data_IF_539284604409
#
_entry.id   IF_539284604409
#
_cell.length_a   1.000
_cell.length_b   1.000
_cell.length_c   1.000
_cell.angle_alpha   90.00
_cell.angle_beta   90.00
_cell.angle_gamma   90.00
#
_symmetry.space_group_name_H-M   'P 1'
#
loop_
_entity.id
_entity.type
_entity.pdbx_description
1 polymer ?
#
# COMPACT_ATOMS: atom_id res chain seq x y z
N UNK A 1 3.66 22.42 -10.84
CA UNK A 1 4.62 22.27 -12.23
C UNK A 1 5.71 22.85 -11.77
N UNK A 2 6.82 22.07 -11.70
CA UNK A 2 8.53 22.35 -11.39
C UNK A 2 8.85 22.76 -12.72
N UNK A 3 10.25 23.49 -12.21
CA UNK A 3 10.98 23.41 -13.57
C UNK A 3 11.35 22.70 -14.13
N UNK A 4 11.73 21.49 -13.38
CA UNK A 4 11.97 19.99 -13.57
C UNK A 4 10.67 19.30 -14.41
N UNK A 5 9.83 19.63 -13.98
CA UNK A 5 8.48 18.95 -14.81
C UNK A 5 8.21 19.13 -16.55
N UNK A 6 8.53 20.57 -16.43
CA UNK A 6 8.53 21.24 -17.66
C UNK A 6 9.49 20.77 -18.56
N UNK A 7 10.75 20.41 -18.12
CA UNK A 7 11.87 19.95 -18.86
C UNK A 7 11.73 18.69 -19.15
N UNK A 8 10.69 17.63 -18.48
CA UNK A 8 10.83 16.39 -18.62
C UNK A 8 9.54 16.56 -20.28
N UNK A 9 8.60 16.92 -19.63
CA UNK A 9 7.63 17.33 -21.17
C UNK A 9 8.17 18.13 -22.39
N UNK A 10 9.18 18.85 -22.32
CA UNK A 10 9.86 19.62 -23.47
C UNK A 10 10.81 18.81 -24.16
N UNK A 11 11.71 17.67 -23.08
CA UNK A 11 12.09 16.43 -23.50
C UNK A 11 11.30 15.50 -24.34
N UNK A 12 10.29 14.83 -23.63
CA UNK A 12 9.66 14.01 -24.68
C UNK A 12 8.63 14.63 -25.77
N UNK A 13 8.42 16.29 -25.95
CA UNK A 13 8.28 16.70 -26.87
C UNK A 13 9.03 16.30 -27.86
N UNK A 14 10.13 16.95 -27.85
CA UNK A 14 11.42 17.16 -28.21
C UNK A 14 11.82 15.60 -28.72
N UNK A 15 11.84 14.91 -28.17
CA UNK A 15 12.57 13.20 -28.57
C UNK A 15 11.20 12.33 -29.21
N UNK A 16 10.27 12.99 -28.72
CA UNK A 16 9.01 12.16 -30.25
C UNK A 16 8.22 12.90 -31.08
N UNK A 17 7.38 13.83 -30.50
CA UNK A 17 6.94 14.66 -32.26
C UNK A 17 8.11 15.24 -33.19
N UNK A 18 9.19 15.45 -32.85
CA UNK A 18 10.40 16.04 -33.99
C UNK A 18 10.96 14.66 -34.80
N UNK A 19 10.40 13.34 -34.54
CA UNK A 19 10.79 12.45 -35.37
C UNK A 19 10.32 11.71 -36.99
N UNK A 20 10.80 11.59 -38.04
CA UNK A 20 10.09 11.24 -39.00
C UNK A 20 9.02 10.15 -38.62
N UNK A 21 7.85 10.64 -39.52
CA UNK A 21 6.48 9.54 -39.44
C UNK A 21 6.57 8.37 -39.44
N UNK A 22 7.45 7.77 -40.24
CA UNK A 22 8.05 6.59 -40.55
C UNK A 22 8.30 6.02 -39.07
N UNK A 23 9.16 6.27 -38.17
CA UNK A 23 9.74 6.21 -36.89
C UNK A 23 8.82 6.16 -36.30
N UNK A 24 7.60 7.29 -35.83
CA UNK A 24 6.43 7.00 -35.10
C UNK A 24 5.53 5.93 -35.17
N UNK A 25 5.02 5.46 -36.72
CA UNK A 25 4.35 4.30 -37.09
C UNK A 25 4.87 3.48 -36.49
N UNK A 26 5.93 3.19 -36.47
CA UNK A 26 6.92 1.98 -36.81
C UNK A 26 6.43 1.78 -35.01
N UNK A 27 7.23 2.65 -34.24
CA UNK A 27 6.98 2.66 -32.70
C UNK A 27 5.70 2.61 -31.99
N UNK A 28 4.62 3.42 -33.02
CA UNK A 28 3.17 2.96 -32.18
C UNK A 28 2.91 1.15 -32.69
N UNK A 29 2.94 0.81 -34.12
CA UNK A 29 2.76 -0.14 -34.14
C UNK A 29 3.44 -1.57 -33.77
N UNK A 30 5.16 -1.21 -33.03
CA UNK A 30 5.78 -2.29 -32.16
C UNK A 30 4.99 -1.94 -30.55
N UNK A 31 4.58 -1.11 -30.16
CA UNK A 31 3.90 -1.17 -28.81
C UNK A 31 2.25 -1.53 -28.82
N UNK A 32 1.61 -1.86 -30.22
CA UNK A 32 0.46 -2.07 -30.39
C UNK A 32 0.83 -3.86 -30.68
N UNK A 33 1.61 -4.04 -31.32
CA UNK A 33 1.94 -5.82 -31.02
C UNK A 33 2.48 -6.37 -29.90
N UNK A 34 3.44 -5.44 -29.02
CA UNK A 34 4.22 -6.20 -27.53
C UNK A 34 3.22 -6.13 -26.86
N UNK A 35 1.49 -5.35 -27.08
CA UNK A 35 0.64 -5.68 -26.16
C UNK A 35 0.02 -6.63 -26.49
N UNK A 36 -0.46 -7.26 -27.76
CA UNK A 36 -0.85 -8.44 -28.00
C UNK A 36 0.04 -9.35 -28.25
N UNK A 37 1.32 -9.43 -28.46
CA UNK A 37 2.05 -10.71 -28.19
C UNK A 37 1.86 -11.35 -26.73
N UNK A 38 1.48 -10.40 -25.80
CA UNK A 38 1.82 -10.76 -24.08
C UNK A 38 0.20 -12.12 -24.20
N UNK A 39 -0.75 -11.83 -25.03
CA UNK A 39 -1.89 -12.92 -25.25
C UNK A 39 -1.13 -14.05 -26.16
N UNK A 40 -0.13 -13.84 -26.86
CA UNK A 40 -0.01 -15.04 -27.49
C UNK A 40 0.25 -16.56 -27.21
N UNK A 41 -1.21 -17.03 -26.81
CA UNK A 41 -0.99 -18.77 -26.14
C UNK A 41 0.01 -19.59 -27.05
N UNK A 42 0.66 -19.29 -27.65
CA UNK A 42 1.58 -20.22 -28.81
C UNK A 42 2.80 -20.06 -28.85
N UNK A 43 3.53 -20.70 -27.81
CA UNK A 43 4.71 -20.36 -27.04
C UNK A 43 5.66 -20.28 -27.80
N UNK A 44 5.66 -19.55 -29.29
CA UNK A 44 7.08 -19.75 -29.96
C UNK A 44 7.78 -18.06 -29.93
N UNK A 45 7.21 -17.11 -29.77
CA UNK A 45 7.17 -15.46 -30.85
C UNK A 45 7.82 -14.94 -29.84
N UNK A 46 8.57 -14.70 -28.28
CA UNK A 46 9.33 -13.91 -27.60
C UNK A 46 10.72 -14.46 -26.96
N UNK A 47 11.93 -14.35 -26.75
CA UNK A 47 12.48 -14.56 -25.83
C UNK A 47 12.54 -14.32 -24.53
N UNK A 48 11.49 -13.25 -24.59
CA UNK A 48 11.17 -12.82 -23.14
C UNK A 48 10.38 -12.83 -22.69
N UNK A 49 9.10 -13.94 -23.12
CA UNK A 49 8.16 -15.09 -22.69
C UNK A 49 8.73 -15.88 -21.58
N UNK A 50 7.95 -15.60 -20.28
CA UNK A 50 9.19 -16.18 -19.30
C UNK A 50 9.03 -17.61 -19.50
N UNK A 51 9.51 -19.04 -18.95
CA UNK A 51 9.80 -20.31 -19.10
C UNK A 51 8.46 -20.27 -18.15
N UNK A 52 7.35 -19.54 -17.17
CA UNK A 52 6.46 -20.14 -16.71
C UNK A 52 4.61 -19.19 -17.13
N UNK A 53 5.26 -19.43 -18.41
CA UNK A 53 3.54 -18.95 -18.74
C UNK A 53 2.19 -19.85 -18.59
N UNK A 54 1.48 -19.63 -17.94
CA UNK A 54 0.23 -20.50 -17.63
C UNK A 54 -0.83 -19.67 -18.14
N UNK A 55 -1.50 -20.30 -19.08
CA UNK A 55 -2.35 -19.46 -20.14
C UNK A 55 -3.72 -19.09 -19.22
N UNK A 56 -4.44 -19.60 -18.65
CA UNK A 56 -5.26 -19.83 -17.66
C UNK A 56 -5.08 -18.68 -16.74
N UNK A 57 -3.84 -18.33 -16.26
CA UNK A 57 -3.76 -17.10 -15.54
C UNK A 57 -3.44 -15.99 -16.26
N UNK A 58 -3.06 -16.18 -17.35
CA UNK A 58 -3.40 -14.74 -18.59
C UNK A 58 -4.72 -14.43 -19.16
N UNK A 59 -5.40 -15.57 -19.56
CA UNK A 59 -6.54 -15.33 -19.65
C UNK A 59 -7.26 -14.69 -18.04
N UNK A 60 -7.41 -15.16 -17.30
CA UNK A 60 -7.81 -14.48 -15.68
C UNK A 60 -7.64 -13.25 -15.66
N UNK A 61 -6.13 -12.54 -15.80
CA UNK A 61 -5.77 -11.38 -15.75
C UNK A 61 -6.84 -10.31 -17.00
N UNK A 62 -6.59 -11.10 -18.06
CA UNK A 62 -7.06 -10.26 -18.81
C UNK A 62 -8.32 -9.81 -18.92
N UNK A 63 -9.46 -10.93 -18.67
CA UNK A 63 -10.37 -10.98 -17.84
C UNK A 63 -10.75 -10.19 -16.92
N UNK A 64 -9.62 -9.80 -15.56
CA UNK A 64 -9.49 -9.23 -14.85
C UNK A 64 -9.41 -7.46 -15.03
N UNK A 65 -8.29 -6.90 -16.08
CA UNK A 65 -7.89 -6.26 -16.36
C UNK A 65 -9.12 -5.20 -17.34
N UNK A 66 -9.97 -5.86 -18.45
CA UNK A 66 -11.08 -6.07 -18.91
C UNK A 66 -12.13 -5.80 -18.17
N UNK A 67 -12.67 -6.47 -17.84
CA UNK A 67 -13.97 -6.55 -17.05
C UNK A 67 -13.74 -6.62 -15.30
N UNK A 68 -13.36 -5.43 -14.93
CA UNK A 68 -12.85 -5.32 -13.62
C UNK A 68 -13.96 -5.04 -12.81
N UNK A 69 -15.00 -3.92 -12.72
CA UNK A 69 -16.14 -3.69 -12.13
C UNK A 69 -16.59 -4.98 -11.92
N UNK A 70 -17.47 -5.76 -13.03
CA UNK A 70 -18.32 -6.94 -12.48
C UNK A 70 -17.97 -8.24 -12.54
N UNK A 71 -16.33 -8.00 -12.06
CA UNK A 71 -15.23 -9.34 -11.76
C UNK A 71 -14.69 -9.16 -10.09
N UNK A 72 -14.93 -8.01 -9.29
CA UNK A 72 -15.11 -7.08 -8.41
C UNK A 72 -16.31 -7.53 -7.71
N UNK A 73 -17.35 -6.82 -8.63
CA UNK A 73 -18.94 -7.00 -8.05
C UNK A 73 -19.00 -8.80 -7.75
N UNK A 74 -18.47 -9.32 -8.76
CA UNK A 74 -18.95 -11.00 -8.19
C UNK A 74 -18.27 -11.55 -7.14
N UNK A 75 -17.32 -11.30 -7.07
CA UNK A 75 -16.11 -11.46 -5.98
C UNK A 75 -16.35 -10.88 -4.83
N UNK A 76 -16.77 -10.05 -4.28
CA UNK A 76 -17.46 -9.55 -3.31
C UNK A 76 -18.88 -10.26 -3.01
N UNK A 77 -19.92 -9.98 -3.93
CA UNK A 77 -20.54 -10.84 -3.46
C UNK A 77 -21.07 -12.25 -3.03
N UNK A 78 -19.81 -13.13 -3.84
CA UNK A 78 -20.09 -14.33 -3.46
C UNK A 78 -18.94 -14.84 -1.67
N UNK A 79 -17.98 -13.88 -1.32
CA UNK A 79 -17.13 -13.97 -0.55
C UNK A 79 -17.47 -13.09 0.62
N UNK A 80 -17.67 -12.52 0.81
CA UNK A 80 -18.07 -10.49 1.33
C UNK A 80 -18.93 -11.10 1.78
N UNK A 81 -19.37 -11.24 3.25
CA UNK A 81 -20.70 -11.51 4.14
C UNK A 81 -20.87 -9.98 4.77
N UNK A 82 -21.98 -9.43 4.81
CA UNK A 82 -22.38 -8.34 5.70
C UNK A 82 -21.62 -8.06 6.94
N UNK A 83 -21.50 -9.35 7.67
CA UNK A 83 -21.21 -9.11 9.15
C UNK A 83 -19.85 -9.10 8.90
N UNK A 84 -18.65 -9.34 8.18
CA UNK A 84 -17.52 -8.94 8.17
C UNK A 84 -16.92 -7.31 8.32
N UNK A 85 -18.06 -7.18 6.72
CA UNK A 85 -17.64 -5.76 6.88
C UNK A 85 -17.91 -4.58 8.19
N UNK A 86 -19.28 -5.17 9.20
CA UNK A 86 -19.21 -4.36 9.98
C UNK A 86 -18.63 -4.72 11.33
N UNK A 87 -18.32 -5.64 10.95
CA UNK A 87 -17.17 -5.93 12.10
C UNK A 87 -15.80 -5.66 11.94
N UNK A 88 -15.19 -5.48 10.47
CA UNK A 88 -14.07 -4.54 9.85
C UNK A 88 -14.40 -3.03 10.33
N UNK A 89 -15.20 -2.39 10.23
CA UNK A 89 -15.91 -1.14 10.57
C UNK A 89 -15.68 -0.45 11.88
N UNK A 90 -16.13 -1.60 12.73
CA UNK A 90 -15.61 -1.33 13.90
C UNK A 90 -14.03 -1.42 14.50
N UNK A 91 -13.51 -2.52 13.68
CA UNK A 91 -12.52 -2.47 14.46
C UNK A 91 -11.41 -1.43 13.39
N UNK A 92 -12.05 -0.43 12.80
CA UNK A 92 -11.32 0.74 11.87
C UNK A 92 -11.64 1.73 13.06
N UNK A 93 -13.14 2.04 13.57
CA UNK A 93 -13.11 3.04 14.57
C UNK A 93 -12.37 2.96 15.62
N UNK A 94 -12.41 1.61 15.91
CA UNK A 94 -11.78 1.47 17.93
C UNK A 94 -9.94 1.61 17.30
N UNK A 95 -9.67 1.47 16.07
CA UNK A 95 -7.93 2.00 15.77
C UNK A 95 -7.58 3.17 15.69
N UNK A 96 -9.02 3.80 15.18
CA UNK A 96 -8.76 5.55 14.72
C UNK A 96 -8.68 5.88 16.24
N UNK A 97 -9.57 5.58 17.64
CA UNK A 97 -9.13 6.27 18.72
C UNK A 97 -8.13 6.04 19.14
N UNK A 98 -7.16 4.42 18.77
CA UNK A 98 -6.49 4.58 19.55
C UNK A 98 -5.04 5.52 18.93
N UNK A 99 -5.20 5.21 17.55
CA UNK A 99 -4.50 6.45 17.12
C UNK A 99 -4.65 7.61 17.73
N UNK A 100 -5.43 8.21 18.29
CA UNK A 100 -5.90 9.67 18.50
C UNK A 100 -5.29 9.51 20.36
N UNK A 101 -5.96 8.46 21.05
CA UNK A 101 -4.73 8.41 22.25
C UNK A 101 -3.39 8.42 22.10
N UNK A 102 -3.05 7.69 21.39
CA UNK A 102 -1.51 7.52 21.44
C UNK A 102 -0.46 8.91 21.04
N UNK A 103 -1.32 9.64 19.47
CA UNK A 103 -0.71 10.71 19.30
C UNK A 103 -0.88 11.97 20.02
N UNK A 104 -2.03 11.74 21.04
CA UNK A 104 -2.18 13.30 22.13
C UNK A 104 -1.18 12.98 22.98
N UNK A 105 -0.19 11.82 23.24
CA UNK A 105 1.02 11.52 23.99
C UNK A 105 2.22 11.96 23.19
N UNK A 106 2.29 12.49 21.88
CA UNK A 106 3.40 13.35 21.11
C UNK A 106 4.05 14.13 21.62
N UNK A 107 5.07 14.19 22.46
CA UNK A 107 5.92 15.30 22.46
C UNK A 107 6.19 16.60 21.67
N UNK A 108 6.62 15.82 20.88
CA UNK A 108 7.55 16.13 19.28
C UNK A 108 6.23 17.62 18.85
N UNK A 109 5.19 17.15 19.23
CA UNK A 109 4.23 18.50 18.75
C UNK A 109 3.88 19.24 19.90
N UNK A 110 3.71 20.44 19.17
CA UNK A 110 2.62 21.10 20.17
C UNK A 110 1.18 20.88 20.81
N UNK A 111 0.39 21.41 21.13
CA UNK A 111 -0.87 20.98 21.36
C UNK A 111 -2.08 21.39 20.49
N UNK A 112 -1.37 22.74 19.44
CA UNK A 112 -2.50 23.52 18.13
C UNK A 112 -2.28 22.01 16.96
N UNK A 113 -0.99 21.86 16.61
CA UNK A 113 -0.77 20.76 15.97
C UNK A 113 -1.26 19.26 16.49
N UNK A 114 -1.29 18.49 17.50
CA UNK A 114 -1.82 17.83 18.03
C UNK A 114 -3.79 17.49 17.90
N UNK A 115 -4.00 18.82 18.03
CA UNK A 115 -5.82 19.20 17.80
C UNK A 115 -5.71 18.83 16.49
N UNK A 116 -5.03 19.98 15.59
CA UNK A 116 -5.33 19.63 14.28
C UNK A 116 -4.96 18.07 13.57
N UNK A 117 -3.72 17.40 14.13
CA UNK A 117 -4.15 16.08 13.82
C UNK A 117 -4.77 15.45 14.10
N UNK A 118 -5.63 15.32 14.97
CA UNK A 118 -6.96 14.45 15.94
C UNK A 118 -8.10 15.24 14.93
N UNK A 119 -8.08 16.12 14.48
CA UNK A 119 -9.12 16.02 13.33
C UNK A 119 -9.24 15.83 12.30
N UNK A 120 -7.84 16.13 11.82
CA UNK A 120 -7.31 14.85 10.53
C UNK A 120 -7.78 13.52 10.41
N UNK A 121 -7.10 13.22 11.71
CA UNK A 121 -7.45 11.75 11.96
C UNK A 121 -8.85 11.22 11.68
N UNK A 122 -10.05 12.06 12.38
CA UNK A 122 -11.13 11.78 12.75
C UNK A 122 -11.82 11.76 11.64
N UNK A 123 -11.23 12.58 10.39
CA UNK A 123 -11.71 13.29 9.21
C UNK A 123 -12.16 11.73 8.52
N UNK A 124 -10.95 11.10 8.35
CA UNK A 124 -10.29 9.75 7.92
C UNK A 124 -11.61 8.48 7.73
N UNK A 125 -12.23 8.49 6.56
CA UNK A 125 -13.07 7.12 6.21
C UNK A 125 -12.48 6.18 5.27
N UNK A 126 -13.59 5.03 6.05
CA UNK A 126 -13.45 3.74 5.21
C UNK A 126 -13.81 3.17 4.01
N UNK A 127 -13.26 2.98 3.02
CA UNK A 127 -13.80 2.37 1.83
C UNK A 127 -13.08 1.39 1.61
N UNK A 128 -14.55 0.09 1.71
CA UNK A 128 -14.48 -1.01 1.27
C UNK A 128 -15.27 -1.50 0.03
N UNK A 129 -15.07 -2.14 -0.61
CA UNK A 129 -16.06 -2.31 -2.17
C UNK A 129 -16.58 -2.59 -1.41
N UNK A 130 -18.32 -2.65 -1.62
CA UNK A 130 -19.59 -3.58 -0.63
C UNK A 130 -20.16 -3.79 -1.68
N UNK A 131 -20.64 -2.80 -3.02
CA UNK A 131 -21.36 -2.63 -3.82
C UNK A 131 -21.22 -3.56 -5.10
N UNK A 132 -22.38 -4.16 -5.28
CA UNK A 132 -22.81 -4.48 -6.56
C UNK A 132 -22.72 -3.91 -7.68
N UNK A 133 -21.39 -3.61 -8.45
CA UNK A 133 -21.91 -2.74 -9.62
C UNK A 133 -22.52 -2.79 -10.56
N UNK A 134 -23.70 -2.51 -11.15
CA UNK A 134 -24.61 -2.62 -11.70
C UNK A 134 -24.72 -2.24 -13.15
N UNK A 135 -23.66 -1.88 -13.74
CA UNK A 135 -22.67 -1.38 -15.24
C UNK A 135 -22.56 -3.03 -15.69
N UNK A 136 -23.44 -3.48 -16.28
CA UNK A 136 -23.44 -4.79 -17.22
C UNK A 136 -22.13 -3.80 -18.15
N UNK A 137 -21.06 -4.65 -18.63
CA UNK A 137 -20.54 -4.15 -19.69
C UNK A 137 -21.45 -4.75 -21.13
N UNK A 138 -22.14 -3.12 -21.69
CA UNK A 138 -23.13 -3.31 -22.96
C UNK A 138 -22.41 -3.68 -24.42
N UNK A 139 -21.48 -4.19 -24.31
CA UNK A 139 -20.14 -4.57 -25.04
C UNK A 139 -20.21 -6.49 -25.13
N UNK A 140 -20.40 -7.02 -23.92
CA UNK A 140 -21.03 -8.27 -23.63
C UNK A 140 -21.51 -9.41 -24.16
N UNK A 141 -22.79 -8.25 -25.15
CA UNK A 141 -23.46 -8.91 -26.19
C UNK A 141 -23.34 -9.32 -26.81
N UNK A 142 -22.47 -8.65 -27.71
CA UNK A 142 -21.93 -8.55 -28.48
C UNK A 142 -20.32 -9.90 -29.14
N UNK A 143 -19.92 -10.04 -28.19
CA UNK A 143 -18.77 -10.90 -28.23
C UNK A 143 -19.09 -12.10 -28.73
N UNK A 144 -18.09 -12.58 -29.19
CA UNK A 144 -18.01 -13.75 -30.34
C UNK A 144 -16.82 -14.91 -29.95
N UNK A 145 -16.13 -15.81 -30.60
CA UNK A 145 -15.37 -16.61 -30.61
C UNK A 145 -13.91 -15.85 -30.75
N UNK A 146 -13.88 -15.08 -31.25
CA UNK A 146 -12.98 -14.05 -31.77
C UNK A 146 -12.36 -13.10 -30.56
N UNK A 147 -11.31 -13.50 -29.90
CA UNK A 147 -10.63 -12.67 -29.03
C UNK A 147 -9.77 -11.58 -29.58
N UNK A 148 -9.15 -11.56 -30.44
CA UNK A 148 -8.66 -9.75 -30.99
C UNK A 148 -10.03 -8.98 -31.07
N UNK A 149 -10.88 -9.40 -31.55
CA UNK A 149 -12.22 -8.26 -31.63
C UNK A 149 -12.57 -8.17 -30.20
N UNK A 150 -13.22 -9.19 -29.65
CA UNK A 150 -13.63 -9.30 -28.36
C UNK A 150 -12.55 -8.39 -27.32
N UNK A 151 -11.39 -8.44 -27.45
CA UNK A 151 -10.31 -7.53 -26.38
C UNK A 151 -10.20 -5.93 -27.07
N UNK A 152 -10.27 -5.39 -28.49
CA UNK A 152 -10.15 -4.39 -29.17
C UNK A 152 -11.35 -4.02 -29.02
N UNK A 153 -12.83 -4.96 -28.43
CA UNK A 153 -14.01 -4.08 -28.25
C UNK A 153 -14.05 -3.44 -27.27
N UNK A 154 -13.41 -4.52 -26.19
CA UNK A 154 -13.79 -3.47 -25.00
C UNK A 154 -12.24 -2.58 -24.78
N UNK A 155 -11.82 -2.56 -25.12
CA UNK A 155 -10.43 -1.46 -25.08
C UNK A 155 -11.22 -0.31 -25.49
N UNK A 156 -11.61 -0.08 -26.26
CA UNK A 156 -12.38 0.67 -26.88
C UNK A 156 -13.62 0.97 -26.22
N UNK A 157 -14.25 0.59 -25.56
CA UNK A 157 -14.93 0.84 -24.49
C UNK A 157 -15.05 1.48 -23.44
N UNK A 158 -13.88 0.65 -22.60
CA UNK A 158 -13.19 1.27 -21.61
C UNK A 158 -12.24 2.77 -22.22
N UNK A 159 -11.67 2.93 -22.95
CA UNK A 159 -11.64 4.16 -23.19
C UNK A 159 -12.47 4.90 -23.72
N UNK A 160 -13.57 4.81 -24.11
CA UNK A 160 -14.69 5.64 -24.32
C UNK A 160 -15.62 6.25 -22.99
N UNK A 161 -15.47 4.78 -22.28
CA UNK A 161 -16.02 5.49 -20.50
C UNK A 161 -14.94 6.07 -19.96
N UNK A 162 -13.64 5.80 -19.79
CA UNK A 162 -13.21 6.88 -19.33
C UNK A 162 -12.83 8.25 -19.55
N UNK A 163 -13.24 8.66 -20.99
CA UNK A 163 -13.31 9.65 -21.75
C UNK A 163 -14.82 10.55 -21.33
N UNK A 164 -15.71 9.66 -21.28
CA UNK A 164 -17.18 10.00 -20.64
C UNK A 164 -17.26 10.44 -18.98
N UNK A 165 -16.42 10.39 -18.41
CA UNK A 165 -16.18 10.39 -17.05
C UNK A 165 -15.12 11.41 -16.68
N UNK A 166 -14.57 12.53 -17.57
CA UNK A 166 -13.67 12.73 -17.68
C UNK A 166 -13.45 13.25 -16.31
N UNK A 167 -12.53 12.55 -15.45
CA UNK A 167 -11.12 12.95 -14.11
C UNK A 167 -12.02 13.52 -13.33
N UNK A 168 -12.95 13.80 -13.39
CA UNK A 168 -13.73 14.76 -11.73
C UNK A 168 -13.39 13.94 -10.93
N UNK A 169 -11.77 13.91 -10.25
CA UNK A 169 -11.06 13.73 -9.33
C UNK A 169 -12.01 12.64 -8.71
N UNK A 170 -12.87 11.84 -8.59
CA UNK A 170 -13.59 10.59 -7.86
C UNK A 170 -14.18 9.52 -8.74
N UNK A 171 -13.58 8.44 -8.29
CA UNK A 171 -14.27 7.47 -8.10
C UNK A 171 -14.72 6.48 -9.05
N UNK A 172 -13.93 5.81 -9.92
CA UNK A 172 -14.17 4.17 -10.68
C UNK A 172 -13.18 3.33 -10.67
N UNK A 173 -12.27 3.86 -11.36
CA UNK A 173 -10.87 3.54 -11.90
C UNK A 173 -9.78 3.13 -10.51
N UNK A 174 -10.13 3.28 -9.54
CA UNK A 174 -9.74 2.28 -8.43
C UNK A 174 -9.65 0.98 -8.53
N UNK A 175 -10.79 0.41 -9.19
CA UNK A 175 -10.61 -0.99 -9.53
C UNK A 175 -9.49 -1.93 -9.74
N UNK A 176 -8.58 -1.23 -10.17
CA UNK A 176 -7.37 -2.32 -10.20
C UNK A 176 -6.45 -2.51 -8.57
N UNK A 177 -6.84 -1.90 -7.69
CA UNK A 177 -6.77 -2.17 -5.92
C UNK A 177 -7.84 -2.77 -5.25
N UNK A 178 -8.74 -2.83 -6.01
CA UNK A 178 -10.07 -3.30 -4.73
C UNK A 178 -10.24 -4.60 -4.30
N UNK A 179 -9.21 -5.64 -5.36
CA UNK A 179 -9.77 -7.05 -4.83
C UNK A 179 -7.63 -7.44 -4.52
N UNK A 180 -6.82 -7.02 -5.34
CA UNK A 180 -5.38 -7.73 -4.79
C UNK A 180 -4.58 -6.50 -4.43
N UNK A 181 -4.65 -5.74 -4.29
CA UNK A 181 -3.95 -4.08 -3.92
C UNK A 181 -3.73 -4.69 -2.61
N UNK A 182 -2.64 -3.81 -1.90
CA UNK A 182 -2.15 -3.29 -0.04
C UNK A 182 -3.47 -1.97 -0.03
N UNK A 183 -3.66 -1.74 1.01
CA UNK A 183 -4.65 -0.90 1.72
C UNK A 183 -3.94 0.35 0.68
N UNK A 184 -4.73 1.33 0.80
CA UNK A 184 -4.22 2.89 0.13
C UNK A 184 -4.77 3.71 0.59
N UNK A 185 -4.02 5.19 1.22
CA UNK A 185 -4.95 6.30 1.37
C UNK A 185 -4.89 7.27 0.11
N UNK A 186 -6.03 7.66 -0.10
CA UNK A 186 -5.76 9.06 -0.53
C UNK A 186 -5.76 10.42 0.59
N UNK A 187 -5.02 11.08 0.12
CA UNK A 187 -4.65 12.16 1.07
C UNK A 187 -5.26 13.41 1.20
N UNK A 188 -6.00 13.80 -0.50
CA UNK A 188 -6.74 14.87 -0.55
C UNK A 188 -7.85 14.34 -0.02
N UNK A 189 -8.85 12.90 -0.21
CA UNK A 189 -9.95 12.64 0.46
C UNK A 189 -10.40 12.05 1.64
N UNK A 190 -9.00 12.02 2.08
CA UNK A 190 -8.73 11.38 3.76
C UNK A 190 -9.57 10.11 3.21
N UNK A 191 -9.56 9.36 2.62
CA UNK A 191 -9.70 7.86 2.27
C UNK A 191 -8.97 6.95 2.72
N UNK A 192 -9.06 5.70 3.46
CA UNK A 192 -8.35 4.66 3.53
C UNK A 192 -9.43 3.79 2.79
N UNK A 193 -8.82 3.18 1.52
CA UNK A 193 -9.15 1.88 0.73
C UNK A 193 -8.60 0.86 1.30
N UNK A 194 -9.64 -0.27 1.30
CA UNK A 194 -9.76 -1.61 1.50
C UNK A 194 -9.61 -2.57 0.64
N UNK A 195 -8.80 -3.38 0.25
CA UNK A 195 -9.39 -4.31 -0.84
C UNK A 195 -10.07 -5.73 0.09
N UNK A 196 -10.71 -6.26 -0.53
CA UNK A 196 -11.82 -7.03 -0.49
C UNK A 196 -11.09 -8.37 0.21
N UNK A 197 -9.93 -8.57 -0.06
CA UNK A 197 -9.52 -10.04 0.06
C UNK A 197 -8.77 -9.27 1.30
N UNK A 198 -8.11 -8.17 1.86
CA UNK A 198 -7.73 -8.25 3.09
C UNK A 198 -9.02 -8.46 4.68
N UNK A 199 -10.37 -8.88 3.70
CA UNK A 199 -11.71 -9.24 4.65
C UNK A 199 -11.41 -10.49 4.40
N UNK A 200 -10.93 -11.17 4.16
CA UNK A 200 -10.98 -13.00 3.92
C UNK A 200 -9.86 -13.50 4.57
N UNK A 201 -10.28 -14.50 4.96
CA UNK A 201 -8.90 -15.43 5.52
C UNK A 201 -7.62 -15.96 3.99
N UNK A 202 -6.36 -15.87 4.16
CA UNK A 202 -6.06 -16.08 5.65
C UNK A 202 -5.71 -15.05 6.50
N UNK A 203 -6.02 -13.43 5.99
CA UNK A 203 -5.75 -12.21 6.52
C UNK A 203 -6.57 -11.67 7.66
N UNK A 204 -7.92 -11.71 7.34
CA UNK A 204 -9.13 -11.61 8.38
C UNK A 204 -9.40 -13.23 8.48
N UNK A 205 -9.38 -13.58 9.96
CA UNK A 205 -10.03 -14.79 10.10
C UNK A 205 -11.42 -13.97 11.18
N UNK A 206 -12.56 -14.04 10.49
CA UNK A 206 -14.08 -14.06 11.31
C UNK A 206 -14.69 -14.15 12.28
N UNK A 207 -14.27 -15.78 12.65
CA UNK A 207 -14.53 -16.35 13.90
C UNK A 207 -13.53 -16.68 15.03
N UNK A 208 -12.33 -16.05 14.84
CA UNK A 208 -11.53 -15.80 15.93
C UNK A 208 -11.82 -14.96 17.27
N UNK A 209 -11.79 -16.16 18.17
CA UNK A 209 -12.22 -15.37 19.96
C UNK A 209 -10.89 -13.91 19.91
N UNK A 210 -10.07 -15.04 19.72
CA UNK A 210 -8.62 -14.13 20.40
C UNK A 210 -8.17 -12.63 19.64
N UNK A 211 -8.33 -11.31 19.64
CA UNK A 211 -8.51 -10.48 18.64
C UNK A 211 -6.97 -10.26 18.42
N UNK A 212 -6.08 -10.81 18.69
CA UNK A 212 -4.55 -10.67 18.21
C UNK A 212 -3.99 -11.41 17.25
N UNK A 213 -5.11 -12.14 16.73
CA UNK A 213 -4.86 -12.53 15.60
C UNK A 213 -5.20 -11.93 14.68
N UNK A 214 -6.26 -11.23 14.22
CA UNK A 214 -7.01 -9.62 13.54
C UNK A 214 -5.62 -8.95 13.39
N UNK A 215 -5.54 -8.43 15.14
CA UNK A 215 -4.76 -7.12 15.38
C UNK A 215 -3.34 -7.10 14.73
N UNK A 216 -2.52 -8.54 15.05
CA UNK A 216 -1.36 -8.54 14.04
C UNK A 216 -0.99 -8.72 13.06
N UNK A 217 -2.16 -8.59 12.28
CA UNK A 217 -1.72 -8.06 10.48
C UNK A 217 -2.69 -6.82 10.34
N UNK A 218 -4.34 -7.56 10.36
CA UNK A 218 -5.07 -6.41 9.90
C UNK A 218 -5.22 -5.15 10.46
N UNK A 219 -4.79 -5.07 11.81
CA UNK A 219 -4.85 -4.09 12.78
C UNK A 219 -3.45 -3.70 12.66
N UNK A 220 -2.56 -4.24 12.60
CA UNK A 220 -1.11 -3.36 11.91
C UNK A 220 -1.25 -2.54 11.13
N UNK A 221 -1.44 -2.91 9.93
CA UNK A 221 -1.85 -2.48 8.51
C UNK A 221 -3.08 -1.02 8.66
N UNK A 222 -3.84 -1.26 9.60
CA UNK A 222 -5.09 -0.13 9.44
C UNK A 222 -4.77 1.11 10.41
N UNK A 223 -3.67 0.71 11.66
CA UNK A 223 -3.06 1.64 12.42
C UNK A 223 -2.00 2.27 12.00
N UNK A 224 -1.40 1.67 11.00
CA UNK A 224 -0.14 2.29 10.00
C UNK A 224 -1.11 3.38 9.08
N UNK A 225 -1.94 2.95 7.99
CA UNK A 225 -2.45 3.54 7.40
C UNK A 225 -3.08 4.62 8.02
N UNK A 226 -4.24 5.23 9.00
CA UNK A 226 -4.57 5.67 10.10
C UNK A 226 -2.98 7.11 10.42
N UNK A 227 -1.71 6.51 10.97
CA UNK A 227 -0.92 7.12 11.39
C UNK A 227 -0.48 7.61 9.94
N UNK A 228 -0.42 7.28 8.80
CA UNK A 228 -0.02 7.95 7.59
C UNK A 228 -1.14 9.01 7.21
N UNK A 229 -2.42 9.40 7.86
CA UNK A 229 -3.39 10.16 7.22
C UNK A 229 -2.60 11.60 7.72
N UNK A 230 -2.23 11.65 8.99
CA UNK A 230 -1.92 13.10 9.94
C UNK A 230 -0.24 12.95 10.52
N UNK A 231 1.15 11.78 10.24
CA UNK A 231 1.90 11.75 10.89
C UNK A 231 2.89 11.39 9.80
N UNK A 232 2.27 10.96 8.25
CA UNK A 232 3.55 10.76 7.60
C UNK A 232 3.66 11.94 6.40
N UNK A 233 4.62 11.84 5.89
CA UNK A 233 5.41 12.92 5.20
C UNK A 233 4.40 13.43 4.08
N UNK A 234 3.85 12.40 3.71
CA UNK A 234 2.56 12.54 2.40
C UNK A 234 1.13 13.06 3.16
N UNK A 235 0.77 12.60 4.74
CA UNK A 235 -0.03 13.33 4.62
C UNK A 235 0.09 14.84 5.58
N UNK A 236 1.48 14.57 6.05
CA UNK A 236 1.84 16.37 6.38
C UNK A 236 1.83 17.68 5.46
N UNK A 237 1.37 17.11 3.84
CA UNK A 237 0.77 17.78 2.74
C UNK A 237 -0.57 18.16 3.04
N UNK A 238 -1.31 17.65 3.25
CA UNK A 238 -2.90 18.07 2.80
C UNK A 238 -3.14 18.16 4.32
N UNK A 239 -3.91 19.41 4.21
CA UNK A 239 -5.12 19.15 5.63
C UNK A 239 -6.44 18.94 6.04
N UNK A 240 -7.19 18.86 6.73
CA UNK A 240 -8.08 18.07 6.96
C UNK A 240 -9.33 18.67 6.32
N UNK A 241 -8.84 19.64 5.32
CA UNK A 241 -9.89 19.74 4.13
C UNK A 241 -10.06 18.66 2.64
N UNK A 242 -8.70 18.43 2.98
CA UNK A 242 -8.08 18.00 1.71
C UNK A 242 -7.10 19.03 0.94
N UNK A 243 -7.24 20.25 1.42
CA UNK A 243 -6.30 21.17 0.58
C UNK A 243 -4.74 20.51 0.87
N UNK A 244 -4.41 20.44 -0.37
CA UNK A 244 -2.92 20.76 -0.08
C UNK A 244 -1.76 22.10 0.39
N UNK A 245 -1.07 21.56 1.43
CA UNK A 245 -0.82 22.78 2.09
C UNK A 245 -0.13 22.34 2.97
N UNK A 246 0.90 23.12 3.52
CA UNK A 246 1.79 22.33 4.90
C UNK A 246 1.05 22.96 6.39
N UNK A 247 0.82 22.60 6.82
CA UNK A 247 -0.30 22.57 8.42
C UNK A 247 0.29 22.40 9.08
N UNK A 248 1.23 22.14 9.45
CA UNK A 248 2.75 21.89 10.30
C UNK A 248 3.44 22.72 10.57
N UNK A 249 3.82 23.71 11.90
CA UNK A 249 4.83 24.96 11.96
C UNK A 249 6.07 24.49 11.90
N UNK A 250 7.21 24.98 11.51
CA UNK A 250 8.24 25.10 10.88
C UNK A 250 9.10 23.91 12.04
N UNK A 251 8.80 25.09 13.67
CA UNK A 251 9.32 23.68 14.02
C UNK A 251 9.21 22.03 14.36
N UNK A 252 7.33 21.87 14.28
CA UNK A 252 7.51 20.61 14.18
C UNK A 252 8.16 19.54 13.56
N UNK A 253 8.02 20.63 11.63
CA UNK A 253 8.83 19.46 10.76
C UNK A 253 10.07 19.46 10.84
N UNK A 254 10.71 19.88 11.34
CA UNK A 254 12.33 20.15 12.05
C UNK A 254 12.43 19.00 13.10
N UNK A 255 11.60 18.91 13.82
CA UNK A 255 11.68 17.83 14.93
C UNK A 255 11.54 16.75 14.33
N UNK A 256 10.52 16.27 13.43
CA UNK A 256 10.08 15.61 12.77
C UNK A 256 10.96 14.95 12.09
N UNK A 257 11.75 15.86 11.55
CA UNK A 257 12.51 14.97 9.99
C UNK A 257 13.78 14.52 11.20
N UNK A 258 14.28 15.09 11.84
CA UNK A 258 15.05 14.25 12.80
C UNK A 258 14.74 13.01 13.66
N UNK A 259 13.42 12.49 13.77
CA UNK A 259 12.82 11.77 14.18
C UNK A 259 13.57 11.33 13.01
N UNK A 260 12.49 11.10 11.73
CA UNK A 260 12.77 10.67 10.41
C UNK A 260 14.98 9.81 10.20
N UNK A 261 15.51 10.80 10.59
CA UNK A 261 17.01 10.20 10.85
C UNK A 261 17.32 9.48 11.22
N UNK A 262 16.62 9.36 13.10
CA UNK A 262 17.19 8.49 13.71
C UNK A 262 16.20 7.15 12.92
N UNK A 263 15.03 6.88 12.66
CA UNK A 263 14.89 5.92 12.34
C UNK A 263 15.72 5.36 11.06
N UNK A 264 16.10 6.10 10.49
CA UNK A 264 16.82 6.09 8.95
C UNK A 264 18.63 5.41 8.97
N UNK A 265 19.00 6.38 10.42
CA UNK A 265 20.42 5.18 10.91
C UNK A 265 20.24 4.14 11.46
N UNK A 266 19.31 3.61 12.19
CA UNK A 266 18.67 2.68 12.74
C UNK A 266 18.82 1.52 11.84
N UNK A 267 17.84 2.05 10.59
CA UNK A 267 17.40 1.41 9.46
C UNK A 267 18.78 0.46 9.02
N UNK A 268 20.06 1.56 8.49
CA UNK A 268 21.04 1.01 7.86
C UNK A 268 22.00 0.44 8.84
N UNK A 269 21.90 0.35 10.21
CA UNK A 269 22.54 -0.40 11.15
C UNK A 269 21.77 -2.03 10.99
N UNK A 270 20.78 -1.88 11.37
CA UNK A 270 20.24 -3.30 11.20
C UNK A 270 19.99 -4.18 9.43
N UNK A 271 20.08 -3.25 8.43
CA UNK A 271 20.45 -3.69 7.33
C UNK A 271 21.67 -4.34 6.81
N UNK A 272 22.87 -3.18 7.84
CA UNK A 272 24.20 -4.01 7.65
C UNK A 272 24.66 -4.96 8.39
N UNK A 273 23.76 -5.33 9.89
CA UNK A 273 23.83 -6.25 11.18
C UNK A 273 23.03 -7.75 9.88
N UNK A 274 22.14 -7.46 8.89
CA UNK A 274 21.23 -8.30 8.58
C UNK A 274 20.82 -8.91 7.21
N UNK A 275 21.46 -7.95 6.45
CA UNK A 275 21.33 -7.86 5.06
C UNK A 275 22.97 -8.57 4.37
N UNK A 276 23.17 -9.38 4.17
CA UNK A 276 24.83 -9.97 3.84
C UNK A 276 24.80 -9.38 2.04
N UNK A 277 24.18 -8.99 1.36
CA UNK A 277 24.32 -8.96 0.19
C UNK A 277 23.67 -7.87 -0.86
N UNK A 278 23.28 -6.16 -0.20
CA UNK A 278 23.52 -5.49 -0.70
C UNK A 278 24.82 -4.58 -1.16
N UNK A 279 25.20 -3.96 -2.00
CA UNK A 279 25.92 -2.85 -1.94
C UNK A 279 25.27 -1.84 -0.84
N UNK A 280 26.34 -1.89 0.32
CA UNK A 280 25.14 -1.22 1.12
C UNK A 280 25.24 0.39 1.00
N UNK A 281 23.98 0.64 0.99
CA UNK A 281 23.67 2.29 0.32
C UNK A 281 24.09 3.04 2.07
N UNK A 282 24.88 3.04 2.36
CA UNK A 282 25.58 3.97 3.49
C UNK A 282 25.56 5.43 3.04
N UNK A 283 24.81 5.82 3.94
CA UNK A 283 24.92 7.41 4.08
C UNK A 283 23.99 8.40 2.78
N UNK A 284 23.07 8.05 2.15
CA UNK A 284 22.83 8.57 0.90
C UNK A 284 20.87 8.58 1.58
N UNK A 285 20.08 9.77 1.42
CA UNK A 285 18.86 9.77 2.26
C UNK A 285 17.78 8.78 1.47
N UNK A 286 17.06 7.44 2.35
CA UNK A 286 16.59 6.63 2.27
C UNK A 286 14.91 7.66 1.68
N UNK A 287 14.23 6.72 0.09
CA UNK A 287 13.26 6.86 -0.47
C UNK A 287 12.16 7.21 0.94
N UNK A 288 11.45 8.61 0.34
CA UNK A 288 10.56 8.69 1.36
C UNK A 288 9.37 7.43 1.78
N UNK A 289 8.81 6.89 0.86
CA UNK A 289 8.16 5.92 1.20
C UNK A 289 8.91 4.81 2.25
N UNK A 290 9.72 4.34 1.74
CA UNK A 290 10.79 3.46 3.03
C UNK A 290 10.62 4.30 4.71
N UNK A 291 10.91 6.13 4.28
CA UNK A 291 10.76 6.84 6.20
C UNK A 291 9.66 6.60 6.32
N UNK A 292 8.56 6.81 5.07
CA UNK A 292 6.98 6.55 5.93
C UNK A 292 6.74 5.27 6.18
N UNK A 293 7.29 4.29 5.77
CA UNK A 293 6.72 3.05 6.03
C UNK A 293 7.52 2.41 7.54
N UNK A 294 8.69 3.02 7.65
CA UNK A 294 9.48 2.88 9.14
C UNK A 294 9.18 3.62 9.96
N UNK A 295 8.50 5.21 10.09
CA UNK A 295 7.49 5.61 11.04
C UNK A 295 6.43 4.88 11.28
N UNK A 296 5.54 4.78 10.50
CA UNK A 296 4.05 4.52 10.25
C UNK A 296 3.68 3.19 10.71
N UNK A 297 4.67 1.80 10.54
CA UNK A 297 4.44 0.32 10.76
C UNK A 297 4.86 0.49 12.17
N UNK A 298 6.02 1.22 12.76
CA UNK A 298 6.59 1.06 14.42
C UNK A 298 5.23 1.83 14.95
N UNK A 299 4.50 2.24 14.96
CA UNK A 299 3.66 3.47 15.24
C UNK A 299 2.65 2.49 15.65
N UNK A 300 1.89 2.05 14.36
CA UNK A 300 0.84 0.95 14.23
C UNK A 300 0.75 0.08 14.63
N UNK A 301 2.05 -1.21 14.68
CA UNK A 301 2.28 -1.68 15.49
C UNK A 301 2.07 -1.80 16.81
N UNK A 302 2.59 -0.73 17.48
CA UNK A 302 2.17 -0.32 18.82
C UNK A 302 0.98 -0.01 19.31
N UNK A 303 0.33 0.55 18.38
CA UNK A 303 -1.21 0.58 18.27
C UNK A 303 -1.81 -0.31 18.63
N UNK A 304 -1.95 -1.13 17.47
CA UNK A 304 -2.18 -2.66 17.19
C UNK A 304 -2.02 -3.51 18.09
N UNK A 305 -0.64 -3.68 18.78
CA UNK A 305 -0.32 -4.51 19.83
C UNK A 305 -0.94 -3.90 21.23
N UNK A 306 -1.21 -2.36 21.60
CA UNK A 306 -1.73 -2.34 23.28
C UNK A 306 -3.48 -2.75 22.55
N UNK A 307 -4.04 -2.57 21.58
CA UNK A 307 -5.68 -2.85 21.12
C UNK A 307 -5.86 -4.22 21.52
N UNK A 308 -4.61 -5.30 21.23
CA UNK A 308 -5.12 -6.22 20.67
C UNK A 308 -5.10 -7.20 22.04
N UNK A 309 -5.13 -6.65 23.12
CA UNK A 309 -5.89 -6.61 24.83
C UNK A 309 -5.11 -8.44 25.13
N UNK A 310 -3.59 -8.27 24.65
CA UNK A 310 -3.24 -9.71 24.96
C UNK A 310 -3.14 -10.33 26.58
N UNK A 311 -3.62 -11.46 26.60
CA UNK A 311 -3.49 -11.56 28.15
C UNK A 311 -2.17 -13.00 28.48
N UNK A 312 -1.84 -13.61 27.58
CA UNK A 312 -0.55 -14.36 28.11
C UNK A 312 0.06 -14.58 27.20
N UNK A 313 1.36 -14.54 27.46
CA UNK A 313 2.54 -14.17 26.57
C UNK A 313 2.86 -15.33 25.23
N UNK A 314 2.27 -16.76 25.41
CA UNK A 314 1.97 -17.16 23.97
C UNK A 314 1.73 -16.50 22.95
N UNK A 315 0.51 -15.64 23.63
CA UNK A 315 -0.22 -15.28 22.38
C UNK A 315 0.36 -13.81 22.29
N UNK A 316 1.05 -13.19 22.56
CA UNK A 316 1.68 -12.40 22.79
C UNK A 316 2.88 -12.42 21.62
N UNK A 317 3.96 -13.87 21.76
CA UNK A 317 4.67 -14.64 20.96
C UNK A 317 3.89 -14.54 18.89
N UNK A 318 2.52 -15.14 19.67
CA UNK A 318 1.74 -15.14 18.48
C UNK A 318 1.62 -13.92 17.05
N UNK A 319 1.18 -13.44 17.96
CA UNK A 319 1.17 -12.06 17.56
C UNK A 319 2.26 -11.32 16.79
N UNK A 320 3.19 -11.40 17.34
CA UNK A 320 4.50 -10.86 16.44
C UNK A 320 5.04 -11.75 15.66
N UNK A 321 4.91 -12.80 15.38
CA UNK A 321 5.34 -13.81 14.21
C UNK A 321 4.53 -13.76 13.28
N UNK A 322 2.73 -13.56 13.76
CA UNK A 322 1.86 -13.74 12.46
C UNK A 322 2.17 -12.24 11.70
N UNK A 323 2.16 -11.09 12.64
CA UNK A 323 2.54 -9.74 11.83
C UNK A 323 3.99 -9.89 10.78
N UNK A 324 5.02 -10.90 11.73
CA UNK A 324 6.34 -11.17 10.44
C UNK A 324 5.60 -11.53 9.16
N UNK A 325 4.59 -12.79 9.63
CA UNK A 325 4.33 -13.64 8.57
C UNK A 325 3.84 -13.15 7.12
N UNK A 326 3.36 -11.84 7.48
CA UNK A 326 2.67 -11.20 6.09
C UNK A 326 3.89 -10.59 5.59
N UNK A 327 5.09 -10.39 5.84
CA UNK A 327 6.10 -10.24 4.41
C UNK A 327 7.21 -11.74 4.61
N UNK A 328 6.69 -12.73 4.95
CA UNK A 328 7.15 -13.98 4.12
C UNK A 328 6.91 -14.38 2.64
N UNK A 329 7.84 -13.53 1.99
CA UNK A 329 8.06 -13.95 0.52
C UNK A 329 8.85 -14.77 0.41
N UNK A 330 8.79 -15.99 -0.71
CA UNK A 330 9.57 -17.04 -0.90
C UNK A 330 10.31 -16.68 -2.15
N UNK A 331 10.20 -15.00 -2.34
CA UNK A 331 10.97 -14.35 -3.63
C UNK A 331 12.09 -13.12 -3.11
N UNK A 332 12.37 -13.02 -1.55
CA UNK A 332 12.81 -12.05 -1.13
C UNK A 332 14.12 -11.53 -1.57
N UNK A 333 14.52 -12.54 -2.00
CA UNK A 333 16.20 -12.53 -2.63
C UNK A 333 15.94 -12.54 -4.04
N UNK A 334 15.04 -12.52 -4.84
CA UNK A 334 15.28 -11.59 -5.68
C UNK A 334 14.81 -10.33 -6.02
N UNK A 335 15.92 -9.47 -6.70
CA UNK A 335 15.93 -8.15 -6.64
C UNK A 335 15.27 -7.07 -7.53
N UNK A 336 14.33 -7.86 -8.61
CA UNK A 336 13.63 -7.22 -9.14
C UNK A 336 11.89 -7.50 -8.52
N UNK A 337 11.86 -7.95 -7.40
CA UNK A 337 10.13 -7.92 -6.37
C UNK A 337 10.29 -7.44 -5.26
N UNK A 338 11.51 -7.07 -4.64
CA UNK A 338 11.49 -6.16 -3.49
C UNK A 338 10.73 -5.01 -4.39
N UNK A 339 9.93 -4.56 -3.27
CA UNK A 339 9.52 -3.06 -3.32
C UNK A 339 10.77 -2.31 -3.78
N UNK A 340 10.93 -1.37 -4.55
CA UNK A 340 12.38 -0.85 -5.31
C UNK A 340 13.11 -0.42 -4.05
N UNK A 341 13.04 -0.21 -2.74
CA UNK A 341 14.20 0.62 -2.02
C UNK A 341 13.84 0.03 -0.73
N UNK A 342 12.73 -1.52 -0.13
CA UNK A 342 12.34 -2.00 1.48
C UNK A 342 13.05 -3.04 1.32
N UNK A 343 14.14 -3.41 2.47
CA UNK A 343 14.37 -4.60 2.28
C UNK A 343 12.76 -5.20 3.13
N UNK A 344 12.41 -6.64 2.99
CA UNK A 344 11.54 -7.51 3.01
C UNK A 344 11.37 -7.78 4.46
N UNK A 345 12.57 -8.43 5.12
CA UNK A 345 13.16 -8.76 6.38
C UNK A 345 13.32 -7.71 7.34
N UNK A 346 13.40 -6.89 6.54
CA UNK A 346 13.75 -5.22 8.05
C UNK A 346 12.12 -4.61 7.77
N UNK A 347 11.48 -5.04 6.71
CA UNK A 347 9.81 -4.59 6.92
C UNK A 347 9.07 -5.20 8.00
N UNK A 348 9.43 -6.71 8.21
CA UNK A 348 9.40 -7.45 9.73
C UNK A 348 9.99 -6.92 10.79
N UNK A 349 11.20 -6.51 10.84
CA UNK A 349 12.37 -6.65 11.82
C UNK A 349 11.97 -5.53 12.57
N UNK A 350 12.08 -4.29 11.67
CA UNK A 350 12.24 -2.95 12.05
C UNK A 350 11.16 -2.34 13.15
N UNK A 351 9.97 -2.61 12.68
CA UNK A 351 9.00 -2.36 13.73
C UNK A 351 8.82 -3.41 14.87
N UNK A 352 9.47 -4.22 14.89
CA UNK A 352 9.23 -5.44 16.03
C UNK A 352 10.42 -4.51 16.97
N UNK A 353 11.60 -4.51 16.71
CA UNK A 353 12.63 -3.81 17.82
C UNK A 353 12.89 -2.79 18.32
N UNK A 354 11.99 -1.67 17.65
CA UNK A 354 11.13 -0.68 18.35
C UNK A 354 10.18 -0.70 19.07
N UNK A 355 9.36 -2.09 18.96
CA UNK A 355 8.49 -2.22 20.11
C UNK A 355 9.00 -2.56 21.49
N UNK A 356 8.82 -1.85 22.57
CA UNK A 356 8.77 -2.08 23.92
C UNK A 356 8.18 -3.74 24.05
N UNK A 357 6.60 -4.07 24.12
CA UNK A 357 5.87 -5.34 24.11
C UNK A 357 6.68 -6.83 23.41
N UNK A 358 7.49 -6.20 21.96
CA UNK A 358 8.08 -7.61 21.70
C UNK A 358 9.26 -8.09 22.06
N UNK A 359 10.16 -6.71 23.02
CA UNK A 359 11.32 -6.65 23.91
C UNK A 359 10.85 -7.27 25.08
N UNK A 360 9.94 -7.25 25.75
CA UNK A 360 9.46 -8.01 26.90
C UNK A 360 9.19 -9.39 26.59
N UNK A 361 8.84 -9.80 25.54
CA UNK A 361 7.48 -10.89 25.30
C UNK A 361 8.65 -11.81 24.84
N UNK A 362 9.74 -11.86 24.31
CA UNK A 362 10.90 -12.23 23.83
C UNK A 362 12.11 -12.52 24.87
N UNK A 363 12.09 -11.62 25.65
CA UNK A 363 13.32 -11.49 26.83
C UNK A 363 14.60 -10.67 25.64
N UNK A 364 14.05 -9.93 25.00
CA UNK A 364 15.27 -9.12 24.89
C UNK A 364 16.54 -8.38 25.79
N UNK A 365 17.63 -8.93 25.99
CA UNK A 365 18.23 -7.89 26.73
C UNK A 365 19.33 -6.95 25.69
N UNK A 366 19.43 -5.98 26.49
CA UNK A 366 20.41 -5.11 25.57
C UNK A 366 21.27 -4.86 25.00
N UNK A 367 21.97 -6.12 25.19
CA UNK A 367 23.47 -6.73 24.76
C UNK A 367 22.99 -7.24 23.80
N UNK A 368 21.82 -7.54 22.69
CA UNK A 368 21.47 -8.45 22.14
C UNK A 368 21.22 -7.65 20.79
N UNK A 369 21.71 -7.95 19.79
CA UNK A 369 22.03 -7.16 18.19
C UNK A 369 20.50 -6.68 18.02
N UNK A 370 19.49 -7.18 18.36
CA UNK A 370 18.16 -6.43 17.56
C UNK A 370 16.96 -5.56 18.32
N UNK A 371 18.11 -5.69 19.89
CA UNK A 371 17.68 -4.49 20.77
C UNK A 371 18.32 -2.76 20.63
N UNK A 372 16.99 -1.76 19.93
CA UNK A 372 17.15 -0.73 19.71
C UNK A 372 18.55 0.16 20.43
N UNK A 373 19.92 0.85 19.69
CA UNK A 373 20.43 1.53 20.56
C UNK A 373 20.19 2.91 20.86
N UNK A 374 19.29 3.39 19.98
CA UNK A 374 18.80 5.07 20.31
C UNK A 374 17.15 4.45 20.15
N UNK A 375 16.11 5.07 21.04
CA UNK A 375 14.56 5.25 20.94
C UNK A 375 14.07 6.10 20.11
N UNK A 376 14.26 5.73 19.02
CA UNK A 376 13.80 6.75 17.87
C UNK A 376 12.08 7.25 18.26
N UNK A 377 11.62 6.41 18.69
CA UNK A 377 10.10 6.87 18.95
C UNK A 377 10.01 7.58 20.19
N UNK A 378 11.09 7.81 21.03
CA UNK A 378 11.08 8.67 22.18
C UNK A 378 11.49 10.29 21.81
N UNK A 379 12.03 10.89 21.10
CA UNK A 379 13.14 11.70 20.36
C UNK A 379 12.27 13.09 19.87
#
# INVERSE_FOLDING_TARGET
MDTHDLGIIGDLVTAFFDKPKVELVTYVAMQAIAELLRFDFNRASIAFASRNYKPVQTCLRASYDNFNDPMVSLFVTKHLKPSITDSFRTMFENIKEGVNQTAGSFDWMDETTRVKARVKVNTATLQIVETTIREVNAEEEYMTGDFLANYVRIARYNKERANRYPQSGKKLEEALNLLVGGVTVDHQDIVISVPATHLLEPVLFENVREKFVNMSVVGSVLASEIVSVAFAPSGSMYAAGGLKMRWWPERVYRTYEQRLACYESEYYRLEKDFVTSSNSSTGTRLPEDVREFLMTYTRGLEISYALADIKYNNNAQLFFMRYCQQFCDSNAGNPTQQRANLNVRLACMFPLVHNEGFRETFGCEHTHTLYPKVNCARL
#
